data_IF_369614766769
#
_entry.id   IF_369614766769
#
_cell.length_a   1.000
_cell.length_b   1.000
_cell.length_c   1.000
_cell.angle_alpha   90.00
_cell.angle_beta   90.00
_cell.angle_gamma   90.00
#
_symmetry.space_group_name_H-M   'P 1'
#
loop_
_entity.id
_entity.type
_entity.pdbx_description
1 polymer ?
#
# COMPACT_ATOMS: atom_id res chain seq x y z
N UNK A 1 12.75 32.03 39.77
CA UNK A 1 11.37 31.40 39.09
C UNK A 1 10.97 31.70 37.85
N UNK A 2 11.29 33.09 37.49
CA UNK A 2 10.75 33.82 36.02
C UNK A 2 11.20 33.35 35.12
N UNK A 3 12.34 32.66 34.69
CA UNK A 3 14.05 32.40 33.79
C UNK A 3 12.84 31.18 33.27
N UNK A 4 12.44 30.09 34.08
CA UNK A 4 12.45 28.93 33.80
C UNK A 4 10.87 28.52 32.87
N UNK A 5 9.74 29.78 33.70
CA UNK A 5 8.75 29.78 32.68
C UNK A 5 8.88 30.19 31.19
N UNK A 6 9.78 31.11 30.93
CA UNK A 6 10.17 31.82 29.74
C UNK A 6 10.55 30.84 28.84
N UNK A 7 11.75 29.85 29.93
CA UNK A 7 12.13 28.83 28.76
C UNK A 7 11.08 27.72 28.41
N UNK A 8 10.63 27.00 29.33
CA UNK A 8 9.32 26.47 29.11
C UNK A 8 8.23 26.80 28.15
N UNK A 9 8.16 27.92 27.99
CA UNK A 9 6.75 28.66 27.10
C UNK A 9 7.26 28.72 25.44
N UNK A 10 9.03 29.15 25.56
CA UNK A 10 9.49 28.94 24.39
C UNK A 10 9.75 27.50 23.69
N UNK A 11 10.10 26.08 24.50
CA UNK A 11 10.32 25.12 24.33
C UNK A 11 8.97 24.41 23.48
N UNK A 12 7.85 25.14 24.42
CA UNK A 12 6.13 25.03 23.94
C UNK A 12 5.97 24.91 22.46
N UNK A 13 6.50 26.36 22.53
CA UNK A 13 6.20 27.12 21.39
C UNK A 13 7.21 26.51 19.52
N UNK A 14 8.45 26.25 20.17
CA UNK A 14 9.70 25.37 19.55
C UNK A 14 8.65 23.85 18.78
N UNK A 15 8.09 23.25 19.54
CA UNK A 15 6.99 22.29 19.82
C UNK A 15 5.96 21.87 18.39
N UNK A 16 5.41 23.63 19.21
CA UNK A 16 4.63 23.51 18.08
C UNK A 16 4.38 23.87 16.53
N UNK A 17 5.88 24.57 16.81
CA UNK A 17 6.23 24.94 15.24
C UNK A 17 6.68 23.83 14.49
N UNK A 18 7.73 22.90 15.15
CA UNK A 18 8.02 21.47 14.70
C UNK A 18 6.91 20.29 14.19
N UNK A 19 5.69 20.42 14.81
CA UNK A 19 4.26 19.88 14.09
C UNK A 19 3.26 20.43 12.79
N UNK A 20 3.86 21.84 12.83
CA UNK A 20 3.22 22.34 11.22
C UNK A 20 3.93 22.02 9.87
N UNK A 21 5.12 21.10 10.30
CA UNK A 21 6.15 20.62 8.71
C UNK A 21 5.39 19.31 8.47
N UNK A 22 4.26 19.19 9.17
CA UNK A 22 3.90 17.79 8.59
C UNK A 22 2.91 17.71 7.34
N UNK A 23 2.70 19.05 6.61
CA UNK A 23 2.08 19.02 5.22
C UNK A 23 2.92 19.22 4.41
N UNK A 24 2.14 17.90 3.60
CA UNK A 24 2.74 17.25 2.73
C UNK A 24 1.64 17.42 1.54
N UNK A 25 2.07 17.01 0.08
CA UNK A 25 0.98 17.08 -0.80
C UNK A 25 -0.67 16.77 -0.79
N UNK A 26 -1.46 16.55 -1.21
CA UNK A 26 -2.52 16.18 -1.42
C UNK A 26 -3.35 15.91 -2.60
N UNK A 27 -3.95 14.48 -3.12
CA UNK A 27 -3.97 14.56 -4.32
C UNK A 27 -5.51 15.57 -4.94
N UNK A 28 -6.38 16.17 -3.78
CA UNK A 28 -7.00 17.27 -4.28
C UNK A 28 -6.72 18.70 -4.36
N UNK A 29 -5.40 18.98 -4.58
CA UNK A 29 -5.05 20.26 -4.59
C UNK A 29 -4.48 20.11 -6.19
N UNK A 30 -4.58 19.01 -6.80
CA UNK A 30 -4.23 18.90 -8.44
C UNK A 30 -5.04 18.42 -9.37
N UNK A 31 -4.85 18.80 -11.00
CA UNK A 31 -5.30 19.00 -11.97
C UNK A 31 -4.80 17.17 -12.03
N UNK A 32 -5.59 16.41 -13.03
CA UNK A 32 -5.52 15.17 -13.51
C UNK A 32 -4.10 15.10 -14.30
N UNK A 33 -3.50 14.82 -14.12
CA UNK A 33 -1.89 14.61 -15.83
C UNK A 33 -2.75 13.69 -16.15
N UNK A 34 -2.31 13.75 -17.95
CA UNK A 34 -2.83 13.01 -19.09
C UNK A 34 -2.06 11.34 -18.75
N UNK A 35 -1.01 11.54 -17.88
CA UNK A 35 -0.11 10.50 -17.82
C UNK A 35 -0.44 9.43 -16.82
N UNK A 36 -1.08 7.90 -17.44
CA UNK A 36 -1.60 6.87 -16.92
C UNK A 36 -0.47 6.76 -15.65
N UNK A 37 -1.25 5.93 -14.72
CA UNK A 37 -0.26 5.36 -13.22
C UNK A 37 0.09 3.99 -14.10
N UNK A 38 1.28 3.96 -14.16
CA UNK A 38 1.71 2.68 -14.44
C UNK A 38 2.35 2.10 -13.22
N UNK A 39 2.22 0.24 -13.02
CA UNK A 39 2.36 -0.09 -11.68
C UNK A 39 2.70 -1.47 -11.74
N UNK A 40 3.27 -2.30 -10.97
CA UNK A 40 3.52 -3.72 -10.82
C UNK A 40 3.65 -4.61 -9.82
N UNK A 41 2.75 -5.20 -9.89
CA UNK A 41 2.05 -6.09 -10.69
C UNK A 41 1.07 -4.97 -11.03
N UNK A 42 0.14 -5.72 -12.20
CA UNK A 42 -0.67 -4.44 -12.61
C UNK A 42 -1.90 -4.76 -11.71
N UNK A 43 -2.39 -4.10 -11.07
CA UNK A 43 -3.86 -3.81 -10.22
C UNK A 43 -5.01 -3.03 -10.87
N UNK A 44 -4.54 -2.63 -12.13
CA UNK A 44 -5.62 -1.85 -12.56
C UNK A 44 -6.76 -2.52 -13.10
N UNK A 45 -8.06 -1.66 -13.03
CA UNK A 45 -9.30 -2.10 -13.23
C UNK A 45 -9.43 -3.38 -12.69
N UNK A 46 -9.07 -3.83 -11.70
CA UNK A 46 -9.40 -5.24 -10.93
C UNK A 46 -10.52 -5.51 -10.23
N UNK A 47 -11.39 -6.53 -9.59
CA UNK A 47 -12.15 -6.51 -8.81
C UNK A 47 -11.23 -7.42 -7.64
N UNK A 48 -11.52 -6.33 -6.52
CA UNK A 48 -10.84 -7.07 -4.85
C UNK A 48 -11.59 -7.80 -4.13
N UNK A 49 -11.52 -9.03 -3.77
CA UNK A 49 -11.84 -9.52 -2.42
C UNK A 49 -11.44 -8.87 -1.37
N UNK A 50 -12.85 -8.96 -0.32
CA UNK A 50 -13.02 -7.69 0.98
C UNK A 50 -11.91 -8.46 1.84
N UNK A 51 -11.25 -9.96 1.93
CA UNK A 51 -10.06 -10.25 2.56
C UNK A 51 -8.79 -10.26 1.97
N UNK A 52 -8.52 -10.16 1.26
CA UNK A 52 -7.43 -10.11 0.11
C UNK A 52 -5.91 -9.22 1.31
N UNK A 53 -5.12 -9.88 1.64
CA UNK A 53 -3.43 -9.35 2.00
C UNK A 53 -3.62 -7.76 1.12
N UNK A 54 -2.54 -7.16 1.54
CA UNK A 54 -2.57 -5.86 1.23
C UNK A 54 -2.13 -6.09 -0.06
N UNK A 55 -2.18 -5.18 -0.93
CA UNK A 55 -2.25 -5.43 -2.95
C UNK A 55 -0.77 -4.47 -3.03
N UNK A 56 0.33 -4.34 -2.42
CA UNK A 56 1.33 -4.10 -2.26
C UNK A 56 1.76 -3.76 -3.92
N UNK A 57 2.28 -2.43 -4.09
CA UNK A 57 3.07 -2.60 -5.80
C UNK A 57 3.92 -1.74 -5.81
N UNK A 58 4.82 -2.05 -7.13
CA UNK A 58 5.76 -0.43 -7.29
C UNK A 58 4.85 0.21 -8.42
N UNK A 59 5.78 1.46 -8.40
CA UNK A 59 5.21 2.96 -9.39
C UNK A 59 6.73 2.46 -10.35
N UNK A 60 6.46 2.28 -11.38
CA UNK A 60 7.05 2.36 -12.61
C UNK A 60 7.44 3.72 -13.50
N UNK A 61 6.25 4.32 -13.49
CA UNK A 61 6.64 5.78 -13.64
C UNK A 61 7.72 6.40 -12.95
N UNK A 62 8.42 7.45 -14.14
CA UNK A 62 9.62 7.75 -13.53
C UNK A 62 9.40 8.86 -12.40
N UNK A 63 10.14 8.90 -11.15
CA UNK A 63 9.86 10.38 -10.34
C UNK A 63 11.15 9.92 -9.50
N UNK A 64 11.32 10.99 -8.53
CA UNK A 64 12.03 11.06 -7.42
C UNK A 64 11.83 11.18 -6.08
N UNK A 65 10.61 11.08 -5.87
CA UNK A 65 9.65 10.61 -5.00
C UNK A 65 7.88 10.43 -5.29
N UNK A 66 7.37 9.74 -4.11
CA UNK A 66 6.06 9.24 -4.23
C UNK A 66 5.24 9.51 -3.23
N UNK A 67 3.80 9.75 -3.65
CA UNK A 67 3.02 9.58 -2.54
C UNK A 67 1.34 9.07 -3.03
N UNK A 68 1.31 7.78 -2.42
CA UNK A 68 0.41 7.00 -2.78
C UNK A 68 -1.36 7.49 -1.81
N UNK A 69 -2.30 7.65 -2.66
CA UNK A 69 -3.49 7.78 -1.46
C UNK A 69 -4.30 6.46 -1.93
N UNK A 70 -4.86 5.66 -1.00
CA UNK A 70 -5.67 4.38 -1.77
C UNK A 70 -7.11 4.75 -0.83
N UNK A 71 -8.10 5.54 -1.65
CA UNK A 71 -9.54 5.42 -0.72
C UNK A 71 -10.63 4.90 -1.27
N UNK A 72 -11.53 4.77 -0.19
CA UNK A 72 -12.46 3.57 -0.76
C UNK A 72 -13.87 5.08 -0.45
N UNK A 73 -14.93 4.51 -1.14
CA UNK A 73 -16.38 5.33 -1.21
C UNK A 73 -16.68 6.24 -0.04
N UNK A 74 -16.26 5.33 1.31
CA UNK A 74 -16.92 5.99 2.65
C UNK A 74 -16.31 6.92 3.08
N UNK A 75 -14.79 7.24 2.62
CA UNK A 75 -13.71 8.53 2.96
C UNK A 75 -12.76 8.31 3.72
N UNK A 76 -12.60 6.58 4.17
CA UNK A 76 -11.11 6.27 4.89
C UNK A 76 -9.81 6.30 3.39
N UNK A 77 -8.98 6.70 4.27
CA UNK A 77 -7.97 7.08 3.14
C UNK A 77 -6.64 6.12 3.46
N UNK A 78 -5.64 6.10 3.07
CA UNK A 78 -4.75 5.08 3.52
C UNK A 78 -3.33 6.21 2.63
N UNK A 79 -2.21 6.94 2.84
CA UNK A 79 -1.70 7.11 2.66
C UNK A 79 -0.21 6.53 2.49
N UNK A 80 0.82 6.75 1.35
CA UNK A 80 1.58 6.21 1.43
C UNK A 80 3.23 6.92 0.68
N UNK A 81 4.10 7.21 1.64
CA UNK A 81 5.12 7.64 0.64
C UNK A 81 6.09 6.60 0.49
N UNK A 82 6.69 7.01 -0.73
CA UNK A 82 7.94 6.26 -1.21
C UNK A 82 8.79 7.22 -1.54
N UNK A 83 10.42 7.19 -2.06
CA UNK A 83 11.41 7.52 -2.46
C UNK A 83 11.41 6.72 -3.67
N UNK A 84 10.95 5.32 -3.27
CA UNK A 84 11.53 4.60 -4.12
C UNK A 84 10.14 3.48 -5.43
N UNK A 85 9.40 4.62 -5.49
CA UNK A 85 8.37 3.87 -6.07
C UNK A 85 7.58 2.75 -5.34
N UNK A 86 8.52 2.16 -4.53
CA UNK A 86 7.49 1.22 -3.70
C UNK A 86 6.53 0.76 -2.48
N UNK A 87 5.36 0.89 -2.99
CA UNK A 87 4.19 1.08 -1.91
C UNK A 87 3.91 0.01 -1.13
N UNK A 88 4.13 0.08 0.18
CA UNK A 88 3.87 -0.96 1.05
C UNK A 88 2.62 -0.36 2.04
N UNK A 89 1.13 -1.40 1.66
CA UNK A 89 0.07 -0.65 1.97
C UNK A 89 -0.13 -1.46 4.00
N UNK A 90 -0.13 -0.62 4.88
CA UNK A 90 -0.71 -0.69 6.22
C UNK A 90 -1.20 -2.13 6.30
N UNK A 91 -1.41 -3.32 6.77
CA UNK A 91 -2.25 -4.41 6.61
C UNK A 91 -3.29 -4.09 7.49
N UNK A 92 -3.49 -3.64 8.65
CA UNK A 92 -4.69 -3.50 9.59
C UNK A 92 -5.47 -2.19 9.10
N UNK A 93 -5.20 -1.48 8.23
CA UNK A 93 -5.57 -0.18 7.38
C UNK A 93 -6.63 -0.67 6.44
N UNK A 94 -5.45 -1.76 5.31
CA UNK A 94 -6.11 -2.12 3.94
C UNK A 94 -7.12 -2.79 4.67
N UNK A 95 -7.04 -4.09 5.57
CA UNK A 95 -8.29 -5.19 5.68
C UNK A 95 -9.67 -4.06 6.23
N UNK A 96 -9.70 -3.11 7.19
CA UNK A 96 -10.90 -2.21 7.33
C UNK A 96 -11.29 -1.20 6.42
N UNK A 97 -10.22 -0.75 5.55
CA UNK A 97 -10.84 -0.48 4.32
C UNK A 97 -11.59 -1.25 3.50
N UNK A 98 -11.29 -2.58 3.23
CA UNK A 98 -11.68 -3.49 2.31
C UNK A 98 -13.29 -3.76 3.05
N UNK A 99 -13.15 -4.09 4.17
CA UNK A 99 -14.23 -4.50 4.92
C UNK A 99 -15.33 -3.56 5.02
N UNK A 100 -15.46 -2.46 5.27
CA UNK A 100 -16.04 -1.22 4.81
C UNK A 100 -16.31 -0.15 3.93
N UNK A 101 -15.76 -1.02 2.36
CA UNK A 101 -16.37 -0.91 1.01
C UNK A 101 -16.75 -1.71 0.25
N UNK A 102 -17.20 -2.51 0.68
CA UNK A 102 -18.00 -4.09 0.05
C UNK A 102 -19.12 -3.66 -0.84
N UNK A 103 -18.64 -4.15 -2.06
CA UNK A 103 -20.37 -3.62 -3.45
C UNK A 103 -19.85 -2.35 -3.58
N UNK A 104 -18.29 -1.57 -3.36
CA UNK A 104 -18.42 0.14 -4.10
C UNK A 104 -17.04 0.27 -4.46
N UNK A 105 -16.42 1.40 -4.02
CA UNK A 105 -14.89 1.19 -5.23
C UNK A 105 -14.05 1.67 -3.87
N UNK A 106 -12.80 1.36 -4.96
CA UNK A 106 -11.23 1.66 -4.30
C UNK A 106 -10.40 2.51 -5.44
N UNK A 107 -10.21 3.59 -5.01
CA UNK A 107 -9.44 4.21 -5.58
C UNK A 107 -8.25 4.29 -5.28
N UNK A 108 -7.30 4.10 -6.33
CA UNK A 108 -5.62 4.66 -5.96
C UNK A 108 -5.53 6.02 -6.42
N UNK A 109 -4.89 6.78 -6.27
CA UNK A 109 -4.27 7.92 -6.50
C UNK A 109 -2.70 8.32 -6.57
N UNK A 110 -2.27 8.75 -7.39
CA UNK A 110 -0.75 8.93 -6.97
C UNK A 110 0.07 10.07 -7.36
N UNK A 111 0.57 10.90 -6.57
CA UNK A 111 0.99 11.84 -6.97
C UNK A 111 2.65 11.36 -7.03
N UNK A 112 3.58 12.00 -7.70
CA UNK A 112 4.54 11.79 -8.23
C UNK A 112 5.75 13.16 -7.90
N UNK A 113 6.52 13.27 -7.49
CA UNK A 113 7.77 14.28 -7.87
C UNK A 113 8.52 14.14 -8.85
N UNK A 114 8.76 15.04 -10.05
CA UNK A 114 8.92 15.07 -11.36
C UNK A 114 10.99 15.18 -11.03
N UNK A 115 11.68 15.71 -11.94
CA UNK A 115 13.07 15.96 -11.53
C UNK A 115 13.20 17.54 -11.51
N UNK A 116 12.43 18.18 -11.49
CA UNK A 116 12.24 20.08 -11.38
C UNK A 116 12.19 19.87 -9.76
N UNK A 117 11.51 19.18 -9.60
CA UNK A 117 10.93 19.30 -7.74
C UNK A 117 10.37 19.44 -7.84
N UNK A 118 9.19 19.30 -9.42
CA UNK A 118 7.54 19.60 -9.29
C UNK A 118 6.79 18.36 -8.73
N UNK A 119 5.29 18.49 -7.67
CA UNK A 119 4.93 17.71 -7.98
C UNK A 119 3.18 17.36 -8.90
N UNK A 120 2.70 16.15 -9.59
CA UNK A 120 2.23 16.19 -10.29
C UNK A 120 1.15 14.62 -10.39
N UNK A 121 0.28 15.25 -10.95
CA UNK A 121 -0.98 13.83 -9.89
C UNK A 121 -0.89 12.82 -11.57
N UNK A 122 -0.54 11.57 -11.66
CA UNK A 122 -1.16 10.41 -12.11
C UNK A 122 -2.41 10.02 -13.03
N UNK A 123 -2.82 9.97 -13.37
CA UNK A 123 -3.61 9.38 -13.58
C UNK A 123 -4.54 8.53 -12.86
N UNK A 124 -5.56 8.63 -11.90
CA UNK A 124 -6.14 7.77 -10.79
C UNK A 124 -7.09 6.15 -11.81
N UNK A 125 -6.64 5.39 -10.68
CA UNK A 125 -7.20 4.23 -11.01
C UNK A 125 -7.98 3.71 -10.62
N UNK A 126 -9.28 3.04 -10.03
CA UNK A 126 -10.82 2.66 -10.09
C UNK A 126 -10.79 1.19 -9.99
N UNK A 127 -10.94 0.69 -8.88
CA UNK A 127 -11.22 -0.83 -8.76
C UNK A 127 -12.51 -1.11 -7.88
N UNK A 128 -12.90 -2.51 -8.07
CA UNK A 128 -14.16 -2.67 -7.65
C UNK A 128 -14.00 -3.23 -6.47
N UNK A 129 -14.57 -3.52 -5.52
CA UNK A 129 -14.62 -4.13 -4.19
C UNK A 129 -15.89 -5.66 -3.93
N UNK A 130 -15.70 -6.83 -4.21
CA UNK A 130 -16.96 -7.65 -4.08
C UNK A 130 -17.02 -7.55 -3.18
N UNK A 131 -18.99 -8.18 -2.61
CA UNK A 131 -19.21 -8.19 -1.64
C UNK A 131 -18.48 -9.55 -0.90
N UNK A 132 -18.31 -10.46 -1.82
CA UNK A 132 -17.99 -11.61 -1.71
C UNK A 132 -16.38 -12.18 -1.40
N UNK A 133 -15.62 -13.11 -0.09
CA UNK A 133 -14.70 -13.51 0.21
C UNK A 133 -14.30 -14.28 -1.07
N UNK A 134 -13.09 -14.39 -1.10
CA UNK A 134 -12.16 -15.50 -1.74
C UNK A 134 -11.95 -16.65 -0.84
N UNK A 135 -11.79 -17.83 -0.98
CA UNK A 135 -11.09 -18.97 -0.11
C UNK A 135 -9.57 -18.51 -0.04
N UNK A 136 -9.55 -18.39 1.32
CA UNK A 136 -8.18 -18.08 2.00
C UNK A 136 -6.76 -18.92 1.66
N UNK A 137 -6.99 -19.90 1.13
CA UNK A 137 -6.00 -20.66 0.68
C UNK A 137 -5.29 -21.03 -0.76
N UNK A 138 -4.10 -20.94 -0.98
CA UNK A 138 -3.70 -21.99 -2.35
C UNK A 138 -2.71 -22.68 -1.54
N UNK A 139 -3.39 -24.03 -2.71
CA UNK A 139 -1.99 -25.11 -2.18
C UNK A 139 -0.97 -25.12 -3.16
N UNK A 140 0.05 -25.61 -3.02
CA UNK A 140 1.33 -25.25 -4.25
C UNK A 140 2.38 -26.13 -3.41
N UNK A 141 3.33 -26.51 -4.31
CA UNK A 141 4.85 -27.31 -4.25
C UNK A 141 5.79 -26.06 -4.58
N UNK A 142 6.63 -26.31 -3.74
CA UNK A 142 8.26 -25.53 -3.73
C UNK A 142 9.07 -26.84 -4.71
N UNK A 143 9.55 -25.82 -5.95
CA UNK A 143 10.32 -27.53 -6.80
C UNK A 143 11.53 -25.95 -6.92
N UNK A 144 12.69 -27.15 -6.33
CA UNK A 144 13.94 -26.07 -6.98
C UNK A 144 14.68 -26.13 -7.96
N UNK A 145 15.02 -25.40 -8.47
CA UNK A 145 15.50 -25.26 -10.18
C UNK A 145 16.30 -25.77 -10.32
N UNK A 146 17.09 -27.34 -10.02
CA UNK A 146 17.89 -28.01 -10.11
C UNK A 146 17.34 -29.37 -9.01
N UNK A 147 17.58 -30.15 -10.23
CA UNK A 147 16.68 -31.44 -9.81
C UNK A 147 17.53 -32.49 -8.94
N UNK A 148 18.38 -32.25 -8.16
CA UNK A 148 19.51 -32.74 -7.46
C UNK A 148 19.04 -33.27 -5.81
N UNK A 149 18.27 -33.26 -5.16
CA UNK A 149 17.54 -33.11 -4.30
C UNK A 149 16.11 -33.55 -4.06
N UNK A 150 15.77 -34.97 -3.77
CA UNK A 150 14.19 -35.26 -3.93
C UNK A 150 13.96 -34.71 -2.27
N UNK A 151 15.12 -35.35 -1.39
CA UNK A 151 14.78 -35.39 0.08
C UNK A 151 13.82 -34.75 0.85
N UNK A 152 13.87 -33.19 0.28
CA UNK A 152 13.35 -32.50 0.96
C UNK A 152 11.93 -31.48 0.20
N UNK A 153 10.95 -32.34 -0.10
CA UNK A 153 9.61 -31.99 -1.13
C UNK A 153 8.44 -31.80 0.12
N UNK A 154 7.59 -30.96 -0.38
CA UNK A 154 6.52 -30.62 0.53
C UNK A 154 5.18 -29.87 -0.31
N UNK A 155 3.97 -30.82 0.01
CA UNK A 155 3.07 -29.47 -0.36
C UNK A 155 2.97 -28.27 1.29
N UNK A 156 2.46 -27.29 0.29
CA UNK A 156 2.45 -26.00 1.10
C UNK A 156 1.33 -25.37 0.90
N UNK A 157 0.20 -24.72 1.88
CA UNK A 157 -0.33 -23.43 1.47
C UNK A 157 0.27 -22.24 2.27
N UNK A 158 -0.47 -20.88 1.12
CA UNK A 158 -0.04 -19.95 1.41
C UNK A 158 -1.32 -19.40 1.50
N UNK A 159 -1.80 -18.65 2.70
CA UNK A 159 -3.21 -17.88 3.16
C UNK A 159 -3.05 -16.06 2.07
N UNK A 160 -4.17 -16.41 1.58
CA UNK A 160 -3.80 -15.09 0.56
C UNK A 160 -4.65 -13.36 1.36
N UNK A 161 -4.81 -13.89 2.40
CA UNK A 161 -5.19 -12.75 4.12
C UNK A 161 -4.11 -12.03 4.61
N UNK A 162 -2.75 -12.96 4.66
CA UNK A 162 -1.79 -12.09 5.68
C UNK A 162 -0.34 -12.79 5.05
N UNK A 163 -0.48 -13.39 3.81
CA UNK A 163 0.87 -13.65 3.13
C UNK A 163 1.65 -15.36 3.79
N UNK A 164 0.91 -15.63 4.74
CA UNK A 164 1.79 -17.08 5.34
C UNK A 164 2.04 -18.03 5.13
N UNK A 165 2.93 -18.47 4.63
CA UNK A 165 2.90 -20.23 4.36
C UNK A 165 3.19 -21.04 5.64
N UNK A 166 2.24 -22.20 5.17
CA UNK A 166 2.56 -23.21 5.76
C UNK A 166 2.60 -24.92 5.44
N UNK A 167 3.33 -25.59 5.83
CA UNK A 167 3.23 -26.87 5.22
C UNK A 167 2.02 -27.45 5.73
N UNK A 168 1.62 -28.22 4.63
CA UNK A 168 0.53 -29.55 4.70
C UNK A 168 0.47 -30.81 4.52
N UNK A 169 2.22 -31.19 3.95
CA UNK A 169 3.03 -32.13 4.26
C UNK A 169 4.10 -32.24 3.45
N UNK A 170 5.13 -32.76 4.35
CA UNK A 170 6.56 -32.61 3.72
C UNK A 170 6.85 -34.08 3.96
N UNK A 171 7.87 -34.33 3.13
CA UNK A 171 8.46 -35.23 2.85
C UNK A 171 9.92 -34.96 3.55
N UNK A 172 10.23 -35.63 4.28
CA UNK A 172 11.39 -35.00 5.42
C UNK A 172 12.54 -36.80 5.43
N UNK A 173 12.39 -37.53 4.87
CA UNK A 173 12.76 -38.49 4.86
C UNK A 173 14.12 -38.76 3.66
#
# INVERSE_FOLDING_TARGET
>A
MHRNKIISRLLVWLCCMLLAVACGPSPGEFEQAAEPLEIYPDYTAVIIPPNIAPMNFHIENRGTAFLAEIAGENGRKIRVRSKTGNIQIPGRAWKKLLEKGRGGHLTITVLRKDRNNEWEMLSPVRNEISNDRIDPYIAFRKIPPANIYWKNMGIYQRCLEDFRVTPIMVNSL
#
